data_IF_056962122753
#
_entry.id   IF_056962122753
#
_cell.length_a   1.000
_cell.length_b   1.000
_cell.length_c   1.000
_cell.angle_alpha   90.00
_cell.angle_beta   90.00
_cell.angle_gamma   90.00
#
_symmetry.space_group_name_H-M   'P 1'
#
loop_
_entity.id
_entity.type
_entity.pdbx_description
1 polymer ?
#
# COMPACT_ATOMS: atom_id res chain seq x y z
N UNK A 1 22.22 2.12 -21.39
CA UNK A 1 22.21 3.59 -20.66
C UNK A 1 22.10 3.48 -19.58
N UNK A 2 23.74 4.19 -18.63
CA UNK A 2 23.40 4.04 -17.58
C UNK A 2 22.78 5.55 -16.61
N UNK A 3 21.87 5.09 -15.83
CA UNK A 3 21.05 6.29 -14.86
C UNK A 3 22.19 7.16 -14.08
N UNK A 4 21.89 8.31 -14.58
CA UNK A 4 22.94 9.16 -13.71
C UNK A 4 22.23 9.48 -12.20
N UNK A 5 21.55 8.48 -11.38
CA UNK A 5 21.83 8.16 -9.73
C UNK A 5 22.95 8.64 -9.18
N UNK A 6 23.01 9.96 -8.44
CA UNK A 6 24.09 10.11 -7.46
C UNK A 6 23.23 9.49 -6.04
N UNK A 7 24.56 9.05 -5.30
CA UNK A 7 24.28 9.07 -4.27
C UNK A 7 25.45 9.65 -2.93
N UNK A 8 25.12 10.11 -1.74
CA UNK A 8 25.56 10.55 -1.19
C UNK A 8 25.32 10.12 0.63
N UNK A 9 26.54 9.64 1.59
CA UNK A 9 26.04 9.53 2.79
C UNK A 9 26.22 10.98 3.50
N UNK A 10 25.60 10.83 4.84
CA UNK A 10 25.27 12.18 5.34
C UNK A 10 25.49 11.27 7.14
N UNK A 11 25.31 12.86 7.99
CA UNK A 11 25.65 12.52 8.66
C UNK A 11 24.53 11.13 9.74
N UNK A 12 24.70 10.48 10.52
CA UNK A 12 23.50 9.63 11.29
C UNK A 12 23.16 9.13 10.74
N UNK A 13 24.10 8.38 9.70
CA UNK A 13 23.53 6.76 8.90
C UNK A 13 22.83 7.22 7.58
N UNK A 14 22.22 8.55 7.57
CA UNK A 14 21.47 8.75 6.03
C UNK A 14 21.88 8.78 5.12
N UNK A 15 21.56 8.49 3.94
CA UNK A 15 21.54 8.64 2.69
C UNK A 15 20.60 9.93 1.65
N UNK A 16 21.17 10.37 0.70
CA UNK A 16 20.70 10.73 0.06
C UNK A 16 20.91 10.29 -1.41
N UNK A 17 20.02 9.88 -2.57
CA UNK A 17 19.72 9.80 -3.76
C UNK A 17 19.06 10.48 -4.51
N UNK A 18 19.48 11.31 -5.51
CA UNK A 18 19.34 11.94 -6.37
C UNK A 18 18.91 11.48 -8.04
N UNK A 19 18.33 11.73 -8.57
CA UNK A 19 18.11 11.52 -10.00
C UNK A 19 17.35 12.95 -10.95
N UNK A 20 18.06 13.53 -12.10
CA UNK A 20 17.90 14.97 -12.98
C UNK A 20 16.75 14.14 -13.88
N UNK A 21 16.17 14.34 -13.94
CA UNK A 21 15.23 13.74 -15.47
C UNK A 21 15.07 14.70 -16.46
N UNK A 22 15.57 14.91 -17.71
CA UNK A 22 15.27 16.43 -18.36
C UNK A 22 14.16 16.21 -18.82
N UNK A 23 13.89 17.52 -18.98
CA UNK A 23 12.14 18.09 -19.35
C UNK A 23 11.34 17.88 -18.03
N UNK A 24 11.98 17.31 -17.19
CA UNK A 24 10.83 17.19 -16.40
C UNK A 24 11.13 18.07 -14.40
N UNK A 25 12.33 17.27 -14.19
CA UNK A 25 12.73 18.23 -12.65
C UNK A 25 13.93 17.14 -12.08
N UNK A 26 13.92 17.52 -11.03
CA UNK A 26 14.96 16.69 -10.13
C UNK A 26 13.77 15.87 -9.03
N UNK A 27 14.60 14.80 -8.74
CA UNK A 27 13.91 13.48 -8.16
C UNK A 27 15.26 13.67 -6.93
N UNK A 28 14.78 13.56 -5.64
CA UNK A 28 15.46 13.05 -4.33
C UNK A 28 14.73 11.91 -3.58
N UNK A 29 15.80 10.99 -3.07
CA UNK A 29 14.83 10.15 -2.05
C UNK A 29 16.24 10.10 -0.76
N UNK A 30 15.61 10.46 0.12
CA UNK A 30 16.17 10.07 1.69
C UNK A 30 15.92 9.01 2.01
N UNK A 31 16.80 8.35 2.40
CA UNK A 31 17.11 6.94 3.58
C UNK A 31 18.01 7.29 4.76
N UNK A 32 16.59 7.43 6.13
CA UNK A 32 16.75 7.58 7.17
C UNK A 32 16.54 7.06 8.37
N UNK A 33 17.85 6.88 9.23
CA UNK A 33 17.51 5.86 10.52
C UNK A 33 16.16 6.06 11.20
N UNK A 34 15.32 5.63 11.88
CA UNK A 34 13.90 6.36 12.56
C UNK A 34 14.41 7.23 13.97
N UNK A 35 16.13 6.58 14.07
CA UNK A 35 16.98 7.05 15.69
C UNK A 35 17.55 8.38 14.85
N UNK A 36 17.79 9.06 13.74
CA UNK A 36 18.16 10.20 13.18
C UNK A 36 17.13 11.24 12.40
N UNK A 37 15.67 10.87 12.35
CA UNK A 37 14.86 11.20 11.86
C UNK A 37 14.51 12.55 13.13
N UNK A 38 14.12 14.41 11.97
CA UNK A 38 14.22 15.43 12.66
C UNK A 38 12.49 15.26 13.10
N UNK A 39 12.36 16.24 14.07
CA UNK A 39 10.60 16.71 13.61
C UNK A 39 10.20 17.41 12.46
N UNK A 40 11.54 18.11 11.79
CA UNK A 40 10.50 18.47 10.58
C UNK A 40 10.21 17.15 9.52
N UNK A 41 11.18 16.27 9.49
CA UNK A 41 10.74 15.27 8.62
C UNK A 41 9.71 14.13 8.96
N UNK A 42 9.61 14.26 10.86
CA UNK A 42 8.75 13.22 10.80
C UNK A 42 7.38 13.72 10.71
N UNK A 43 7.12 15.67 10.83
CA UNK A 43 6.00 16.48 10.11
C UNK A 43 6.07 15.81 8.70
N UNK A 44 6.32 16.05 7.96
CA UNK A 44 6.09 15.26 6.60
C UNK A 44 5.92 14.29 6.20
N UNK A 45 6.45 13.15 7.16
CA UNK A 45 5.93 11.44 7.72
C UNK A 45 4.21 11.47 7.42
N UNK A 46 4.27 12.10 8.70
CA UNK A 46 2.70 12.70 9.52
C UNK A 46 1.59 13.30 7.99
N UNK A 47 2.38 14.31 7.74
CA UNK A 47 1.32 15.14 6.62
C UNK A 47 1.21 14.26 5.13
N UNK A 48 1.93 13.18 5.14
CA UNK A 48 2.07 12.27 3.61
C UNK A 48 1.30 11.57 4.07
N UNK A 49 1.04 10.97 5.27
CA UNK A 49 -0.19 9.37 5.66
C UNK A 49 -1.21 10.03 6.04
N UNK A 50 -1.73 11.36 5.86
CA UNK A 50 -2.76 11.67 6.08
C UNK A 50 -3.54 11.54 4.72
N UNK A 51 -3.25 11.35 3.40
CA UNK A 51 -3.37 10.30 2.63
C UNK A 51 -4.49 8.70 2.82
N UNK A 52 -3.87 8.59 3.64
CA UNK A 52 -5.05 7.15 3.98
C UNK A 52 -6.10 7.63 4.41
N UNK A 53 -5.95 8.84 5.46
CA UNK A 53 -7.83 9.30 5.73
C UNK A 53 -8.46 9.63 4.64
N UNK A 54 -7.99 9.87 3.73
CA UNK A 54 -8.52 10.43 2.32
C UNK A 54 -9.14 8.82 1.69
N UNK A 55 -7.94 8.27 1.46
CA UNK A 55 -8.26 6.76 0.74
C UNK A 55 -9.12 6.20 1.49
N UNK A 56 -8.70 5.40 2.91
CA UNK A 56 -9.19 4.23 3.27
C UNK A 56 -10.38 4.52 4.41
N UNK A 57 -10.44 6.41 5.20
CA UNK A 57 -11.63 6.99 5.73
C UNK A 57 -11.46 5.96 6.89
N UNK A 58 -12.12 7.19 8.04
CA UNK A 58 -12.22 6.61 9.57
C UNK A 58 -11.45 7.76 10.35
N UNK A 59 -11.66 7.76 11.30
CA UNK A 59 -11.10 9.03 12.50
C UNK A 59 -9.89 8.10 13.25
N UNK A 60 -10.85 6.70 13.63
CA UNK A 60 -10.01 5.55 14.33
C UNK A 60 -8.14 5.23 13.48
N UNK A 61 -8.45 6.01 11.76
CA UNK A 61 -7.41 5.40 11.01
C UNK A 61 -5.90 6.26 11.72
N UNK A 62 -6.11 7.50 11.86
CA UNK A 62 -5.21 8.55 12.32
C UNK A 62 -4.50 8.26 13.82
N UNK A 63 -5.25 7.62 14.61
CA UNK A 63 -4.71 6.81 15.79
C UNK A 63 -3.84 6.02 15.44
N UNK A 64 -4.60 4.67 15.22
CA UNK A 64 -3.86 3.78 14.78
C UNK A 64 -2.58 3.57 13.80
N UNK A 65 -2.50 4.60 13.11
CA UNK A 65 -0.86 5.12 12.31
C UNK A 65 -0.32 6.05 13.06
N UNK A 66 -0.67 6.80 13.83
CA UNK A 66 0.57 7.60 14.90
C UNK A 66 0.66 7.22 15.89
N UNK A 67 0.78 6.01 16.38
CA UNK A 67 1.08 5.23 17.50
C UNK A 67 1.71 3.86 16.89
N UNK A 68 1.98 3.68 15.46
CA UNK A 68 2.65 2.31 14.63
C UNK A 68 3.99 2.03 15.20
N UNK A 69 3.72 1.01 16.10
CA UNK A 69 4.82 0.42 16.56
C UNK A 69 6.07 0.41 15.44
N UNK A 70 6.10 -0.21 14.42
CA UNK A 70 7.03 0.10 13.27
C UNK A 70 7.63 1.11 12.93
N UNK A 71 6.86 2.09 13.37
CA UNK A 71 7.75 3.48 13.03
C UNK A 71 8.90 3.55 13.87
N UNK A 72 9.76 2.09 14.60
CA UNK A 72 11.14 2.62 14.62
C UNK A 72 10.82 4.10 16.18
N UNK A 73 10.00 3.94 16.39
CA UNK A 73 9.97 5.25 17.74
C UNK A 73 10.31 4.18 19.34
N UNK A 74 10.51 5.19 20.26
CA UNK A 74 10.15 4.60 21.66
C UNK A 74 9.23 4.66 22.04
N UNK A 75 8.54 3.45 22.77
CA UNK A 75 9.24 2.39 23.22
C UNK A 75 9.97 1.35 21.85
N UNK A 76 9.24 1.53 21.11
CA UNK A 76 9.30 0.13 20.13
C UNK A 76 10.84 0.28 19.33
N UNK A 77 11.44 1.44 19.57
CA UNK A 77 13.13 1.30 18.66
C UNK A 77 13.95 0.50 18.36
N UNK A 78 13.77 -0.28 19.97
CA UNK A 78 14.64 -1.27 20.31
C UNK A 78 14.29 -2.76 19.54
N UNK A 79 12.54 -3.34 19.28
CA UNK A 79 12.18 -3.81 18.79
C UNK A 79 12.21 -4.38 16.94
N UNK A 80 11.90 -2.81 16.85
CA UNK A 80 11.87 -2.71 15.12
C UNK A 80 12.82 -1.56 14.82
N UNK A 81 14.15 -1.70 14.67
CA UNK A 81 15.07 -0.93 13.58
C UNK A 81 14.16 -0.76 11.92
N UNK A 82 14.16 0.89 11.97
CA UNK A 82 13.30 1.25 11.00
C UNK A 82 14.02 2.04 10.36
N UNK A 83 14.09 2.08 9.14
CA UNK A 83 14.36 3.13 8.54
C UNK A 83 13.19 3.57 7.37
N UNK A 84 13.37 5.31 7.23
CA UNK A 84 12.32 5.87 6.60
C UNK A 84 12.45 6.04 5.04
N UNK A 85 12.29 5.98 4.08
CA UNK A 85 12.41 6.72 3.04
C UNK A 85 11.06 8.11 2.73
N UNK A 86 11.95 9.14 2.09
CA UNK A 86 11.58 10.46 1.93
C UNK A 86 11.91 10.46 0.45
N UNK A 87 10.81 10.77 -0.61
CA UNK A 87 11.27 11.40 -1.74
C UNK A 87 10.49 12.27 -1.85
N UNK A 88 10.99 13.22 -2.42
CA UNK A 88 10.76 14.93 -2.60
C UNK A 88 10.89 15.06 -4.48
N UNK A 89 10.26 15.43 -5.13
CA UNK A 89 9.77 15.84 -6.68
C UNK A 89 9.98 17.48 -6.48
N UNK A 90 10.69 18.47 -6.80
CA UNK A 90 10.83 19.50 -6.99
C UNK A 90 10.36 19.75 -8.84
N UNK A 91 9.44 20.54 -9.39
CA UNK A 91 9.62 21.34 -10.84
C UNK A 91 10.73 21.81 -11.27
N UNK A 92 10.39 21.87 -12.58
CA UNK A 92 11.41 23.19 -13.14
C UNK A 92 10.54 24.59 -12.00
N UNK A 93 9.60 24.75 -11.92
CA UNK A 93 7.98 25.75 -11.42
C UNK A 93 8.33 26.03 -9.89
N UNK A 94 8.96 25.25 -9.57
CA UNK A 94 9.05 25.18 -8.35
C UNK A 94 8.17 24.08 -7.35
N UNK A 95 6.96 23.68 -7.88
CA UNK A 95 6.11 22.89 -7.44
C UNK A 95 7.06 21.63 -6.58
N UNK A 96 6.53 21.44 -5.63
CA UNK A 96 6.62 20.19 -4.81
C UNK A 96 5.62 18.85 -4.48
N UNK A 97 6.34 18.44 -4.75
CA UNK A 97 5.39 16.97 -3.77
C UNK A 97 6.43 16.13 -2.99
N UNK A 98 6.14 14.96 -2.09
CA UNK A 98 6.72 14.15 -1.29
C UNK A 98 6.08 12.95 -1.16
N UNK A 99 6.68 11.86 -1.22
CA UNK A 99 5.93 10.32 -0.45
C UNK A 99 6.90 10.16 0.26
N UNK A 100 6.26 9.17 0.86
CA UNK A 100 6.85 8.01 2.27
C UNK A 100 6.62 6.91 1.81
N UNK A 101 7.83 6.21 2.46
CA UNK A 101 7.86 4.63 3.13
C UNK A 101 8.61 4.49 4.10
N UNK A 102 8.63 2.94 4.56
CA UNK A 102 9.49 2.86 5.81
C UNK A 102 9.88 1.66 5.54
N UNK A 103 11.15 1.05 5.67
CA UNK A 103 11.53 -0.08 5.40
C UNK A 103 11.79 -0.66 7.24
N UNK A 104 11.04 -2.00 7.83
CA UNK A 104 10.99 -2.48 8.65
C UNK A 104 11.98 -4.05 9.29
N UNK A 105 12.65 -3.59 10.31
CA UNK A 105 13.63 -4.81 10.33
C UNK A 105 13.12 -5.27 11.57
N UNK A 106 13.28 -6.91 11.99
CA UNK A 106 13.00 -7.41 13.03
C UNK A 106 14.60 -7.53 13.93
N UNK A 107 14.36 -7.26 15.32
CA UNK A 107 15.68 -7.94 16.09
C UNK A 107 15.02 -9.55 16.80
N UNK A 108 15.98 -10.05 17.25
CA UNK A 108 15.32 -11.65 17.87
C UNK A 108 14.45 -11.58 19.08
N UNK A 109 13.32 -12.13 18.56
CA UNK A 109 12.18 -12.26 19.84
C UNK A 109 10.91 -11.31 19.82
N UNK A 110 11.19 -10.23 18.72
CA UNK A 110 10.33 -9.70 17.98
C UNK A 110 9.10 -9.85 17.98
N UNK A 111 7.83 -9.31 17.89
CA UNK A 111 6.29 -9.96 17.52
C UNK A 111 6.86 -9.64 15.38
N UNK A 112 6.37 -10.88 14.97
CA UNK A 112 6.43 -10.02 12.93
C UNK A 112 5.47 -9.11 12.28
N UNK A 113 5.86 -8.86 11.36
CA UNK A 113 5.15 -7.60 10.61
C UNK A 113 3.64 -8.09 10.35
N UNK A 114 2.59 -7.77 10.08
CA UNK A 114 1.63 -7.47 9.44
C UNK A 114 1.53 -8.02 7.68
N UNK A 115 2.65 -7.97 7.32
CA UNK A 115 3.05 -8.22 5.90
C UNK A 115 3.13 -9.67 6.09
N UNK A 116 3.17 -10.27 7.14
CA UNK A 116 3.64 -11.79 7.14
C UNK A 116 2.06 -12.74 7.86
N UNK A 117 2.24 -11.57 8.99
CA UNK A 117 1.40 -12.14 10.35
C UNK A 117 -0.31 -12.66 9.74
N UNK A 118 -0.86 -11.49 8.85
CA UNK A 118 -2.12 -11.61 8.50
C UNK A 118 -2.28 -12.75 7.28
N UNK A 119 -1.79 -13.60 6.79
CA UNK A 119 -1.98 -14.42 5.68
C UNK A 119 -1.29 -16.07 6.34
N UNK A 120 -1.90 -16.86 5.22
CA UNK A 120 -1.65 -18.06 5.55
C UNK A 120 -1.42 -18.90 3.94
N UNK A 121 -1.31 -19.63 4.06
CA UNK A 121 -1.41 -21.04 2.77
C UNK A 121 -1.75 -22.25 3.69
N UNK A 122 -2.98 -22.57 3.19
CA UNK A 122 -3.58 -23.68 3.86
C UNK A 122 -4.06 -23.99 4.81
N UNK A 123 -4.38 -22.96 5.59
CA UNK A 123 -4.64 -22.69 6.78
C UNK A 123 -3.22 -23.07 7.78
N UNK A 124 -2.20 -23.07 7.12
CA UNK A 124 -1.09 -22.61 7.91
C UNK A 124 -0.46 -21.25 7.84
N UNK A 125 0.08 -20.74 8.86
CA UNK A 125 0.41 -19.47 8.49
C UNK A 125 1.69 -19.09 7.64
N UNK A 126 1.44 -18.11 7.25
CA UNK A 126 2.73 -17.92 6.17
C UNK A 126 4.17 -18.25 6.63
N UNK A 127 4.27 -17.66 7.68
CA UNK A 127 5.72 -17.86 8.80
C UNK A 127 5.97 -19.34 8.56
N UNK A 128 5.33 -20.29 8.77
CA UNK A 128 5.75 -21.09 8.74
C UNK A 128 6.52 -21.79 7.68
N UNK A 129 6.03 -20.97 5.97
CA UNK A 129 6.58 -21.63 4.99
C UNK A 129 8.11 -20.76 4.92
N UNK A 130 7.73 -19.59 4.89
CA UNK A 130 8.87 -18.64 5.17
C UNK A 130 9.90 -19.22 5.69
N UNK A 131 10.19 -19.53 7.24
CA UNK A 131 10.68 -20.43 7.90
C UNK A 131 11.55 -21.17 7.24
N UNK A 132 10.86 -22.31 6.83
CA UNK A 132 11.74 -23.68 6.15
C UNK A 132 12.47 -23.07 5.08
N UNK A 133 11.94 -22.12 4.38
CA UNK A 133 13.27 -21.36 2.90
C UNK A 133 14.24 -20.92 3.75
N UNK A 134 14.71 -20.41 4.55
CA UNK A 134 15.26 -19.09 5.25
C UNK A 134 16.61 -20.54 5.96
N UNK A 135 17.92 -20.10 5.64
CA UNK A 135 19.15 -20.31 6.00
C UNK A 135 19.43 -20.07 7.69
N UNK A 136 19.53 -19.16 7.67
CA UNK A 136 19.81 -18.18 9.52
C UNK A 136 18.40 -18.03 10.20
N UNK A 137 18.45 -17.72 10.97
CA UNK A 137 17.41 -17.25 11.78
C UNK A 137 16.49 -15.84 11.02
N UNK A 138 15.08 -16.44 10.87
CA UNK A 138 14.42 -15.54 9.62
C UNK A 138 14.85 -13.70 10.04
N UNK A 139 14.92 -12.95 11.22
CA UNK A 139 14.54 -11.87 11.70
C UNK A 139 16.44 -10.66 10.76
N UNK A 140 16.98 -11.81 11.10
CA UNK A 140 18.67 -11.21 10.07
C UNK A 140 18.36 -11.31 8.44
N UNK A 141 16.90 -12.43 8.07
CA UNK A 141 17.41 -12.58 6.79
C UNK A 141 15.94 -11.58 5.82
N UNK A 142 14.88 -10.74 6.44
CA UNK A 142 13.44 -10.42 6.14
C UNK A 142 13.69 -9.01 7.01
N UNK A 143 13.47 -7.74 5.79
CA UNK A 143 12.40 -7.00 6.16
C UNK A 143 11.16 -6.59 5.63
N UNK A 144 10.39 -5.92 6.33
CA UNK A 144 8.76 -5.27 5.89
C UNK A 144 9.20 -3.87 4.94
N UNK A 145 8.77 -3.96 3.95
CA UNK A 145 8.57 -2.45 3.22
C UNK A 145 7.13 -2.38 3.13
N UNK A 146 6.75 -0.85 3.77
CA UNK A 146 5.10 -0.48 4.02
C UNK A 146 4.74 0.71 4.32
N UNK A 147 3.96 1.34 4.53
CA UNK A 147 3.46 2.24 4.67
C UNK A 147 3.96 3.36 3.69
N UNK A 148 3.34 3.22 2.42
CA UNK A 148 3.20 4.57 1.37
C UNK A 148 2.34 6.13 1.32
N UNK A 149 3.09 6.79 1.85
CA UNK A 149 1.79 8.28 1.98
C UNK A 149 2.15 9.04 0.83
N UNK A 150 1.44 10.13 0.35
CA UNK A 150 1.95 11.24 -0.40
C UNK A 150 1.26 12.52 -0.23
N UNK A 151 1.84 13.15 -0.37
CA UNK A 151 1.35 14.53 -0.48
C UNK A 151 1.96 15.80 -1.59
N UNK A 152 1.22 16.11 -1.62
CA UNK A 152 -0.25 17.06 -1.86
C UNK A 152 -0.98 15.76 -2.47
N UNK A 153 -2.09 14.83 -1.43
CA UNK A 153 -3.09 13.98 -2.30
C UNK A 153 -4.01 14.68 -2.84
N UNK A 154 -4.41 14.51 -4.12
CA UNK A 154 -5.43 14.87 -5.08
C UNK A 154 -6.49 13.88 -5.49
N UNK A 155 -6.68 13.96 -5.00
CA UNK A 155 -8.54 13.04 -5.44
C UNK A 155 -8.95 12.60 -6.67
N UNK A 156 -8.36 13.86 -7.47
CA UNK A 156 -8.73 14.25 -8.72
C UNK A 156 -7.92 13.08 -9.92
N UNK A 157 -8.91 12.85 -10.96
CA UNK A 157 -7.89 12.22 -12.00
C UNK A 157 -6.53 13.05 -12.35
N UNK A 158 -5.34 12.16 -12.28
CA UNK A 158 -3.82 12.63 -12.05
C UNK A 158 -3.70 13.03 -13.60
N UNK A 159 -2.94 13.99 -14.33
CA UNK A 159 -2.18 13.80 -15.34
C UNK A 159 -1.27 12.89 -15.47
N UNK A 160 -1.34 12.64 -16.68
CA UNK A 160 0.08 11.32 -16.68
C UNK A 160 1.13 12.04 -16.13
N UNK A 161 1.36 12.86 -16.76
CA UNK A 161 2.75 13.52 -15.72
C UNK A 161 2.95 13.67 -14.35
N UNK A 162 1.99 13.82 -13.93
CA UNK A 162 1.43 13.17 -12.10
C UNK A 162 1.89 12.31 -11.80
N UNK A 163 1.13 11.11 -12.74
CA UNK A 163 1.34 9.65 -12.58
C UNK A 163 2.76 9.09 -12.45
N UNK A 164 3.15 9.90 -13.65
CA UNK A 164 4.97 9.46 -13.96
C UNK A 164 6.10 9.91 -12.92
N UNK A 165 5.62 10.95 -12.50
CA UNK A 165 6.11 11.73 -11.19
C UNK A 165 6.14 10.91 -9.88
N UNK A 166 4.91 10.11 -9.62
CA UNK A 166 4.55 9.17 -8.49
C UNK A 166 5.55 8.18 -8.80
N UNK A 167 5.32 7.60 -10.30
CA UNK A 167 6.12 6.14 -10.50
C UNK A 167 7.36 6.25 -9.98
N UNK A 168 7.94 7.43 -10.81
CA UNK A 168 9.62 7.74 -10.56
C UNK A 168 9.95 7.86 -9.35
N UNK A 169 9.23 8.91 -8.16
CA UNK A 169 9.59 9.45 -6.86
C UNK A 169 9.22 8.17 -6.11
N UNK A 170 8.39 7.13 -6.36
CA UNK A 170 7.98 6.26 -5.48
C UNK A 170 9.78 4.70 -5.77
N UNK A 171 9.79 4.62 -6.99
CA UNK A 171 10.67 3.85 -7.76
C UNK A 171 12.15 4.50 -7.21
N UNK A 172 12.38 5.81 -7.15
CA UNK A 172 13.90 5.73 -6.37
C UNK A 172 13.97 5.73 -5.07
N UNK A 173 12.64 5.99 -3.99
CA UNK A 173 12.66 5.15 -2.74
C UNK A 173 12.93 3.81 -3.03
N UNK A 174 12.23 2.83 -3.83
CA UNK A 174 13.14 1.80 -3.89
C UNK A 174 14.34 1.27 -4.24
N UNK A 175 15.15 1.93 -4.81
CA UNK A 175 16.61 1.65 -4.88
C UNK A 175 17.47 2.51 -4.10
N UNK A 176 16.39 3.41 -3.17
CA UNK A 176 17.47 3.91 -1.83
C UNK A 176 16.90 2.75 -0.96
N UNK A 177 16.02 1.72 -0.83
CA UNK A 177 15.76 1.25 0.21
C UNK A 177 16.51 -0.29 -0.02
N UNK A 178 16.64 -0.86 -0.99
CA UNK A 178 17.37 -1.67 -1.42
C UNK A 178 18.90 -1.49 -2.21
N UNK A 179 19.41 -0.64 -1.62
CA UNK A 179 20.76 -0.32 -1.55
C UNK A 179 22.33 -0.83 -0.59
N UNK A 180 22.73 -1.69 -1.19
CA UNK A 180 23.40 -2.50 0.04
C UNK A 180 22.95 -2.84 1.07
N UNK A 181 21.77 -3.74 0.68
CA UNK A 181 20.72 -4.25 1.62
C UNK A 181 21.47 -5.88 1.33
N UNK A 182 20.95 -6.44 2.66
CA UNK A 182 21.72 -7.98 3.07
C UNK A 182 20.50 -8.49 3.01
N UNK A 183 19.62 -8.21 3.28
CA UNK A 183 18.45 -9.43 3.52
C UNK A 183 18.14 -9.86 2.45
N UNK A 184 17.60 -10.92 2.71
CA UNK A 184 17.46 -11.95 1.72
C UNK A 184 15.96 -11.75 0.74
N UNK A 185 14.51 -11.56 1.87
CA UNK A 185 13.44 -10.95 1.34
C UNK A 185 13.06 -9.92 1.74
N UNK A 186 12.30 -9.10 1.19
CA UNK A 186 11.16 -8.10 1.34
C UNK A 186 10.28 -8.19 1.56
N UNK A 187 9.43 -8.55 2.25
CA UNK A 187 7.67 -8.59 2.49
C UNK A 187 6.79 -7.52 2.34
N UNK A 188 5.56 -8.09 1.71
CA UNK A 188 4.77 -6.35 1.57
C UNK A 188 3.25 -6.93 0.92
N UNK A 189 2.41 -6.27 1.43
CA UNK A 189 1.25 -6.58 0.90
C UNK A 189 0.81 -5.11 0.03
N UNK A 190 0.52 -5.28 -1.17
CA UNK A 190 -0.70 -4.23 -2.26
C UNK A 190 -1.76 -4.97 -2.90
N UNK A 191 -2.36 -4.24 -3.35
CA UNK A 191 -3.52 -4.31 -4.12
C UNK A 191 -3.09 -4.35 -5.72
N UNK A 192 -3.09 -5.39 -6.40
CA UNK A 192 -2.51 -5.22 -7.89
C UNK A 192 -3.45 -4.15 -9.03
N UNK A 193 -3.83 -3.58 -8.45
CA UNK A 193 -3.80 -1.87 -8.97
C UNK A 193 -2.99 -1.12 -8.90
N UNK A 194 -1.95 -0.97 -7.86
CA UNK A 194 -0.91 -0.13 -7.18
C UNK A 194 0.68 -0.42 -8.29
N UNK A 195 0.95 -1.97 -8.42
CA UNK A 195 1.56 -2.60 -9.42
C UNK A 195 1.02 -2.11 -11.05
N UNK A 196 -0.24 -2.52 -11.22
CA UNK A 196 -0.29 -2.30 -12.85
C UNK A 196 -1.23 -0.98 -13.12
N UNK A 197 -1.22 -0.18 -12.32
CA UNK A 197 -2.07 1.07 -12.77
C UNK A 197 -1.21 2.51 -11.58
N UNK A 198 -0.27 2.46 -11.13
CA UNK A 198 0.54 3.42 -10.37
C UNK A 198 1.73 3.29 -10.55
N UNK A 199 2.62 2.02 -10.35
CA UNK A 199 3.90 1.91 -10.39
C UNK A 199 4.25 1.36 -12.17
N UNK A 200 3.83 2.58 -13.19
CA UNK A 200 4.27 1.87 -14.68
C UNK A 200 4.49 3.43 -15.27
N UNK A 201 5.17 3.47 -16.57
CA UNK A 201 5.66 4.56 -17.32
C UNK A 201 5.41 3.83 -18.96
N UNK A 202 4.51 5.03 -19.14
CA UNK A 202 4.58 4.33 -20.69
C UNK A 202 5.51 5.05 -21.48
N UNK A 203 5.98 4.20 -22.18
CA UNK A 203 7.57 4.33 -23.11
C UNK A 203 6.93 5.18 -24.37
N UNK A 204 7.74 5.86 -25.22
CA UNK A 204 7.73 6.44 -26.67
C UNK A 204 6.71 5.90 -27.32
N UNK A 205 6.97 4.01 -27.59
CA UNK A 205 6.17 3.00 -27.96
C UNK A 205 4.89 2.33 -27.44
N UNK A 206 4.32 3.72 -26.46
CA UNK A 206 3.19 3.11 -25.55
C UNK A 206 3.63 1.44 -25.21
N UNK A 207 4.32 1.06 -24.85
CA UNK A 207 4.62 0.20 -24.19
C UNK A 207 4.62 0.27 -23.08
N UNK A 208 4.44 -0.67 -21.82
CA UNK A 208 4.43 -0.28 -20.31
C UNK A 208 5.38 -1.04 -19.26
N UNK A 209 6.61 -0.21 -18.97
CA UNK A 209 7.06 -0.72 -17.75
C UNK A 209 6.83 -0.64 -16.68
N UNK A 210 6.59 -1.64 -16.24
CA UNK A 210 6.01 -1.87 -14.92
C UNK A 210 6.93 -1.89 -13.64
N UNK A 211 6.81 -1.49 -12.46
CA UNK A 211 7.67 -2.18 -11.44
C UNK A 211 7.11 -3.54 -10.77
N UNK A 212 7.65 -4.58 -10.72
CA UNK A 212 7.29 -6.02 -10.76
C UNK A 212 7.78 -6.43 -9.17
N UNK A 213 5.83 -6.85 -8.76
CA UNK A 213 5.87 -6.77 -6.92
C UNK A 213 5.85 -8.35 -7.67
N UNK A 214 6.42 -9.04 -7.09
CA UNK A 214 6.52 -10.75 -7.28
C UNK A 214 5.68 -11.40 -6.17
N UNK A 215 4.55 -12.09 -6.67
CA UNK A 215 3.85 -12.78 -5.77
C UNK A 215 4.51 -14.21 -4.57
N UNK A 216 4.49 -13.80 -3.30
CA UNK A 216 5.01 -14.88 -2.52
C UNK A 216 4.86 -16.36 -2.65
N UNK A 217 3.46 -17.05 -3.39
CA UNK A 217 3.54 -18.04 -3.95
C UNK A 217 5.07 -18.50 -4.72
N UNK A 218 4.86 -17.30 -5.32
CA UNK A 218 5.91 -17.72 -6.77
C UNK A 218 7.39 -17.64 -6.05
N UNK A 219 7.80 -16.80 -5.23
CA UNK A 219 9.43 -16.98 -4.61
C UNK A 219 9.60 -18.02 -4.54
N UNK A 220 8.28 -18.56 -2.93
CA UNK A 220 8.42 -19.73 -2.04
C UNK A 220 8.49 -20.85 -2.94
N UNK A 221 7.91 -21.09 -4.43
CA UNK A 221 8.10 -22.40 -4.99
C UNK A 221 6.28 -23.16 -4.44
N UNK A 222 5.65 -22.35 -3.87
CA UNK A 222 4.18 -23.22 -3.42
C UNK A 222 3.09 -23.79 -4.66
N UNK A 223 2.54 -24.62 -4.77
CA UNK A 223 1.81 -24.91 -5.91
C UNK A 223 0.55 -24.18 -6.01
N UNK A 224 0.20 -24.67 -7.69
CA UNK A 224 -1.61 -23.94 -7.10
C UNK A 224 -2.46 -23.96 -6.27
N UNK A 225 -2.20 -25.31 -5.66
CA UNK A 225 -3.38 -26.05 -4.87
C UNK A 225 -3.34 -25.40 -2.82
N UNK A 226 -2.08 -24.49 -3.07
CA UNK A 226 -1.87 -23.72 -2.03
C UNK A 226 -1.39 -22.60 -1.89
N UNK A 227 -2.75 -21.80 -1.91
CA UNK A 227 -2.93 -20.34 -1.88
C UNK A 227 -2.77 -19.75 -1.01
N UNK A 228 -1.54 -18.60 -1.32
CA UNK A 228 -1.70 -17.43 0.09
C UNK A 228 -2.95 -16.94 0.17
N UNK A 229 -3.54 -16.97 1.36
CA UNK A 229 -4.61 -15.59 1.52
C UNK A 229 -4.55 -15.02 2.84
N UNK A 230 -5.69 -14.13 2.99
CA UNK A 230 -5.53 -13.79 4.51
C UNK A 230 -6.36 -14.92 5.40
N UNK A 231 -5.56 -14.44 6.58
CA UNK A 231 -5.80 -15.12 7.89
C UNK A 231 -7.48 -14.12 8.46
N UNK A 232 -8.68 -15.00 7.89
CA UNK A 232 -9.46 -13.99 8.27
C UNK A 232 -10.26 -15.12 9.44
N UNK A 233 -9.19 -16.04 10.32
CA UNK A 233 -9.88 -16.37 11.50
C UNK A 233 -9.16 -15.17 12.11
N UNK A 234 -7.99 -14.46 12.35
CA UNK A 234 -7.37 -13.45 12.82
C UNK A 234 -8.27 -12.62 13.20
N UNK A 235 -8.37 -12.09 14.57
CA UNK A 235 -9.20 -11.00 14.38
C UNK A 235 -9.06 -9.18 14.14
N UNK A 236 -7.83 -9.03 14.03
CA UNK A 236 -6.47 -8.13 13.72
C UNK A 236 -6.78 -8.05 12.35
N UNK A 237 -7.27 -9.31 11.19
CA UNK A 237 -7.61 -9.04 9.56
C UNK A 237 -8.85 -9.09 9.27
N UNK A 238 -9.62 -9.66 10.18
CA UNK A 238 -11.16 -9.05 10.58
C UNK A 238 -11.55 -7.52 10.61
N UNK A 239 -10.59 -7.34 12.02
CA UNK A 239 -10.81 -5.84 11.76
C UNK A 239 -10.47 -4.86 11.01
N UNK A 240 -9.26 -4.69 10.09
CA UNK A 240 -8.91 -4.33 8.92
C UNK A 240 -9.92 -4.58 7.86
N UNK A 241 -10.67 -5.71 7.50
CA UNK A 241 -11.33 -5.79 6.57
C UNK A 241 -12.45 -4.83 6.65
N UNK A 242 -13.22 -4.68 7.92
CA UNK A 242 -14.36 -3.76 8.60
C UNK A 242 -14.08 -2.34 8.16
N UNK A 243 -12.97 -1.96 9.39
CA UNK A 243 -12.69 -0.75 8.86
C UNK A 243 -12.10 0.21 7.85
N UNK A 244 -11.55 -0.91 7.04
CA UNK A 244 -10.62 -0.22 5.38
C UNK A 244 -11.34 -1.25 4.27
N UNK A 245 -12.78 -1.71 4.39
CA UNK A 245 -12.83 -2.46 3.19
C UNK A 245 -12.25 -2.20 1.73
N UNK A 246 -12.04 -1.06 1.52
CA UNK A 246 -12.06 -0.16 -0.03
C UNK A 246 -10.04 -0.88 -0.46
N UNK A 247 -9.66 -1.28 0.50
CA UNK A 247 -8.28 -1.43 0.42
C UNK A 247 -8.29 -3.49 0.26
N UNK A 248 -8.51 -3.60 1.61
CA UNK A 248 -8.72 -5.28 2.05
C UNK A 248 -9.74 -6.23 1.65
N UNK A 249 -10.45 -5.77 0.66
CA UNK A 249 -11.32 -6.74 0.16
C UNK A 249 -11.40 -6.57 -1.89
N UNK A 250 -11.80 -7.77 -2.20
CA UNK A 250 -12.03 -7.38 -3.36
C UNK A 250 -13.19 -6.91 -3.86
N UNK A 251 -12.98 -5.65 -4.26
CA UNK A 251 -14.35 -4.55 -4.39
C UNK A 251 -15.27 -5.08 -5.46
N UNK A 252 -14.71 -6.39 -6.74
CA UNK A 252 -16.09 -6.66 -7.68
C UNK A 252 -16.65 -7.64 -6.88
N UNK A 253 -16.20 -8.39 -5.95
CA UNK A 253 -16.86 -9.85 -4.97
C UNK A 253 -18.20 -9.24 -4.25
N UNK A 254 -17.25 -7.77 -3.78
CA UNK A 254 -17.99 -7.00 -2.17
C UNK A 254 -19.20 -6.16 -3.40
N UNK A 255 -18.93 -5.71 -4.64
CA UNK A 255 -20.19 -5.35 -5.55
C UNK A 255 -20.81 -6.56 -5.76
N UNK A 256 -20.65 -7.65 -6.05
CA UNK A 256 -21.28 -8.74 -6.27
C UNK A 256 -22.49 -9.13 -4.80
N UNK A 257 -21.60 -9.04 -4.01
CA UNK A 257 -22.65 -9.46 -2.90
C UNK A 257 -23.63 -8.68 -2.18
N UNK A 258 -23.05 -6.78 -2.40
CA UNK A 258 -24.73 -6.05 -2.22
C UNK A 258 -25.08 -6.27 -2.97
N UNK A 259 -25.10 -6.25 -4.35
CA UNK A 259 -25.76 -6.57 -4.90
C UNK A 259 -26.85 -7.84 -5.09
N UNK A 260 -26.46 -8.60 -5.11
CA UNK A 260 -27.36 -9.95 -4.48
C UNK A 260 -27.93 -9.44 -3.45
N UNK A 261 -27.35 -9.14 -2.38
CA UNK A 261 -28.27 -8.33 -1.18
C UNK A 261 -29.28 -7.53 -1.87
N UNK A 262 -29.64 -6.77 -2.59
CA UNK A 262 -30.19 -5.64 -3.08
C UNK A 262 -31.03 -6.28 -3.80
N UNK A 263 -30.87 -7.42 -4.97
CA UNK A 263 -31.75 -7.92 -5.47
C UNK A 263 -32.93 -8.95 -4.49
N UNK A 264 -32.52 -9.64 -3.43
CA UNK A 264 -33.26 -10.36 -3.07
C UNK A 264 -34.24 -9.32 -1.28
N UNK A 265 -34.08 -7.99 -1.99
CA UNK A 265 -34.76 -7.12 -1.29
C UNK A 265 -34.86 -6.87 0.75
N UNK A 266 -33.09 -7.57 0.88
CA UNK A 266 -32.45 -7.27 1.67
C UNK A 266 -31.58 -5.62 1.79
N UNK A 267 -31.60 -5.07 1.03
CA UNK A 267 -30.98 -3.67 1.03
C UNK A 267 -32.15 -2.35 -0.01
N UNK A 268 -32.23 -1.63 0.47
CA UNK A 268 -32.94 -0.41 -0.31
C UNK A 268 -32.31 0.62 -0.07
N UNK A 269 -32.81 1.48 -0.87
CA UNK A 269 -32.32 2.71 -0.99
C UNK A 269 -31.75 3.82 0.82
N UNK A 270 -32.89 3.72 1.22
CA UNK A 270 -33.28 4.03 2.04
C UNK A 270 -32.09 3.84 2.81
N UNK A 271 -31.64 2.79 3.39
CA UNK A 271 -30.43 1.99 4.36
C UNK A 271 -29.43 2.71 3.59
N UNK A 272 -29.14 2.92 2.99
CA UNK A 272 -28.08 3.96 2.40
C UNK A 272 -28.18 5.52 2.71
N UNK A 273 -29.35 5.75 3.50
CA UNK A 273 -29.67 7.72 3.67
C UNK A 273 -28.56 8.46 4.09
N UNK A 274 -28.33 8.31 5.28
CA UNK A 274 -26.57 8.22 6.64
C UNK A 274 -25.64 8.52 5.74
N UNK A 275 -25.84 7.64 4.62
CA UNK A 275 -24.33 7.40 3.73
C UNK A 275 -24.41 8.50 2.32
N UNK A 276 -25.76 8.63 1.42
CA UNK A 276 -25.63 9.20 0.62
C UNK A 276 -25.81 10.90 1.36
N UNK A 277 -26.00 11.27 2.40
CA UNK A 277 -25.46 12.91 3.00
C UNK A 277 -24.06 12.90 2.80
N UNK A 278 -23.08 12.06 2.98
CA UNK A 278 -21.98 12.21 3.47
C UNK A 278 -21.31 12.24 1.63
N UNK A 279 -21.83 11.66 0.81
CA UNK A 279 -21.16 11.65 -0.43
C UNK A 279 -20.84 12.83 -0.80
N UNK A 280 -19.11 12.97 -1.15
CA UNK A 280 -18.70 14.34 -1.86
C UNK A 280 -19.66 14.72 -3.59
N UNK A 281 -20.39 14.39 -3.76
CA UNK A 281 -20.85 13.77 -5.10
C UNK A 281 -22.62 13.64 -5.64
N UNK A 282 -23.08 13.94 -5.98
CA UNK A 282 -24.30 14.38 -6.34
C UNK A 282 -24.58 12.24 -6.66
N UNK A 283 -25.59 11.78 -5.26
CA UNK A 283 -26.20 9.89 -5.29
C UNK A 283 -26.40 9.94 -6.40
N UNK A 284 -26.21 8.79 -6.72
CA UNK A 284 -26.98 7.96 -8.43
C UNK A 284 -28.56 7.76 -7.72
N UNK A 285 -29.05 7.85 -8.70
CA UNK A 285 -30.69 7.85 -8.55
C UNK A 285 -31.27 6.12 -7.99
N UNK A 286 -30.09 5.20 -8.37
CA UNK A 286 -31.11 4.02 -8.16
C UNK A 286 -29.75 3.09 -6.96
N UNK A 287 -30.09 2.12 -6.71
CA UNK A 287 -29.67 1.25 -5.59
C UNK A 287 -28.49 0.63 -5.84
N UNK A 288 -28.26 -0.18 -7.87
CA UNK A 288 -27.22 -0.47 -8.13
C UNK A 288 -26.38 0.23 -8.62
N UNK A 289 -26.66 1.52 -8.87
CA UNK A 289 -25.62 2.88 -9.25
C UNK A 289 -25.37 2.97 -7.88
N UNK A 290 -25.46 2.82 -6.85
CA UNK A 290 -25.32 3.40 -5.66
C UNK A 290 -24.00 2.10 -5.36
N UNK A 291 -24.36 1.24 -5.03
CA UNK A 291 -24.02 0.23 -4.78
C UNK A 291 -22.27 0.16 -6.08
N UNK A 292 -22.51 -0.14 -7.02
CA UNK A 292 -21.63 0.28 -7.69
C UNK A 292 -20.20 1.69 -7.47
N UNK A 293 -21.26 2.71 -6.97
CA UNK A 293 -20.18 3.74 -6.78
C UNK A 293 -19.52 3.50 -5.76
N UNK A 294 -20.14 2.95 -4.11
CA UNK A 294 -19.63 2.48 -2.64
C UNK A 294 -18.34 1.54 -3.04
N UNK A 295 -18.85 0.58 -3.72
CA UNK A 295 -17.62 -0.73 -4.09
C UNK A 295 -16.32 0.11 -4.62
N UNK A 296 -16.48 1.03 -5.13
CA UNK A 296 -14.79 1.85 -5.71
C UNK A 296 -14.07 1.82 -4.80
N UNK A 297 -12.95 1.78 -4.44
CA UNK A 297 -11.96 1.76 -3.72
C UNK A 297 -11.97 2.80 -3.02
N UNK A 298 -12.12 4.17 -3.43
CA UNK A 298 -12.25 5.47 -3.07
C UNK A 298 -13.18 5.64 -2.59
N UNK A 299 -14.97 5.58 -2.64
CA UNK A 299 -15.96 5.43 -1.98
C UNK A 299 -16.04 4.43 -0.85
N UNK A 300 -15.35 3.32 -0.92
CA UNK A 300 -15.67 2.18 -0.01
C UNK A 300 -15.55 2.30 1.52
N UNK A 301 -15.08 3.68 1.77
CA UNK A 301 -15.01 3.85 3.47
C UNK A 301 -16.24 4.30 3.97
N UNK A 302 -16.83 5.03 2.73
CA UNK A 302 -18.80 5.11 3.30
C UNK A 302 -19.36 4.24 3.54
N UNK A 303 -19.23 3.15 3.33
CA UNK A 303 -19.30 1.68 3.92
C UNK A 303 -19.20 1.49 5.00
N UNK A 304 -18.12 1.90 5.88
CA UNK A 304 -18.08 1.48 7.32
C UNK A 304 -18.89 1.87 8.28
N UNK A 305 -19.95 2.79 8.56
CA UNK A 305 -20.99 2.42 9.18
C UNK A 305 -22.33 1.92 9.16
N UNK A 306 -21.98 1.20 7.83
CA UNK A 306 -22.88 -0.01 7.36
C UNK A 306 -22.66 -1.51 8.04
N UNK A 307 -21.54 -1.47 7.85
CA UNK A 307 -20.28 -3.11 7.77
C UNK A 307 -20.33 -3.14 9.32
N UNK A 308 -20.12 -1.77 10.19
CA UNK A 308 -20.07 -1.83 11.60
C UNK A 308 -21.33 -1.60 12.40
N UNK A 309 -22.32 -1.83 11.77
CA UNK A 309 -23.93 -1.42 12.11
C UNK A 309 -24.06 -2.56 13.27
N UNK A 310 -24.07 -1.69 14.82
CA UNK A 310 -24.74 -2.91 15.47
C UNK A 310 -26.32 -3.01 15.56
N UNK A 311 -26.41 -4.27 15.22
CA UNK A 311 -27.92 -5.24 15.54
C UNK A 311 -28.60 -5.00 14.02
N UNK A 312 -30.07 -4.73 14.09
CA UNK A 312 -30.21 -4.57 12.75
C UNK A 312 -30.19 -3.26 11.88
N UNK A 313 -29.50 -3.31 10.62
CA UNK A 313 -29.78 -2.11 9.81
C UNK A 313 -31.30 -2.11 9.38
N UNK A 314 -32.05 -3.15 8.81
CA UNK A 314 -33.58 -3.29 8.85
C UNK A 314 -33.95 -4.77 9.00
N UNK A 315 -35.15 -4.83 9.01
CA UNK A 315 -35.99 -6.36 9.68
C UNK A 315 -35.57 -7.19 8.87
N UNK A 316 -34.56 -7.41 7.77
CA UNK A 316 -34.15 -8.45 6.79
C UNK A 316 -32.88 -8.62 6.58
N UNK A 317 -31.90 -7.60 7.51
CA UNK A 317 -30.88 -7.93 7.52
C UNK A 317 -30.13 -7.19 8.77
N UNK A 318 -29.36 -8.17 9.38
CA UNK A 318 -28.50 -7.33 10.43
C UNK A 318 -26.86 -7.08 10.02
N UNK A 319 -26.45 -6.53 10.78
CA UNK A 319 -24.67 -5.94 10.68
C UNK A 319 -24.07 -7.14 10.43
N UNK A 320 -24.43 -8.10 11.77
CA UNK A 320 -23.61 -9.65 11.73
C UNK A 320 -23.59 -10.36 10.86
N UNK A 321 -25.13 -10.22 10.03
CA UNK A 321 -25.10 -10.84 8.45
C UNK A 321 -24.41 -10.27 7.80
N UNK A 322 -24.19 -9.10 7.35
CA UNK A 322 -23.56 -8.52 6.14
C UNK A 322 -21.92 -8.74 6.67
N UNK A 323 -21.51 -8.74 7.77
CA UNK A 323 -20.23 -8.84 8.34
C UNK A 323 -19.68 -10.37 7.94
N UNK A 324 -20.58 -11.01 8.36
CA UNK A 324 -20.22 -12.28 8.07
C UNK A 324 -20.19 -12.86 6.44
N UNK A 325 -21.33 -11.66 5.79
CA UNK A 325 -21.49 -12.70 4.49
C UNK A 325 -20.07 -11.90 3.55
N UNK A 326 -19.66 -10.60 4.09
CA UNK A 326 -18.09 -10.23 3.73
C UNK A 326 -16.82 -11.36 4.22
N UNK A 327 -16.58 -11.64 5.01
CA UNK A 327 -16.02 -12.95 5.49
C UNK A 327 -15.67 -14.17 4.91
N UNK A 328 -17.36 -14.64 4.29
CA UNK A 328 -17.15 -16.00 3.62
C UNK A 328 -17.01 -15.72 2.33
N UNK A 329 -17.71 -14.84 1.41
CA UNK A 329 -17.79 -14.75 -0.09
C UNK A 329 -17.65 -13.28 -0.49
N UNK A 330 -16.39 -12.33 -0.07
CA UNK A 330 -16.07 -11.55 -0.38
C UNK A 330 -14.31 -11.94 -0.73
N UNK A 331 -13.63 -11.79 -1.91
CA UNK A 331 -12.23 -11.89 -1.73
C UNK A 331 -11.14 -11.45 -1.41
N UNK A 332 -10.26 -11.88 -0.80
CA UNK A 332 -8.87 -10.39 -0.68
C UNK A 332 -8.69 -8.95 -2.10
N UNK A 333 -8.31 -8.42 -0.92
CA UNK A 333 -8.01 -7.28 -1.93
C UNK A 333 -6.53 -6.66 -2.05
N UNK A 334 -6.31 -7.27 -1.12
CA UNK A 334 -4.37 -7.38 -1.30
C UNK A 334 -4.05 -8.48 -1.90
N UNK A 335 -2.85 -8.74 -2.23
CA UNK A 335 -1.77 -9.88 -2.53
C UNK A 335 -0.42 -9.82 -1.31
N UNK A 336 -0.09 -10.61 -0.75
CA UNK A 336 1.38 -11.11 -0.07
C UNK A 336 1.85 -11.09 -1.61
N UNK A 337 3.17 -9.84 -0.89
CA UNK A 337 4.38 -10.00 -2.19
C UNK A 337 5.92 -10.18 -1.26
N UNK A 338 6.52 -11.27 -1.74
CA UNK A 338 7.88 -11.42 -0.96
C UNK A 338 9.04 -11.03 -2.33
N UNK A 339 9.46 -9.87 -2.14
CA UNK A 339 10.96 -9.77 -3.12
C UNK A 339 12.21 -10.28 -2.68
N UNK A 340 12.80 -10.11 -4.08
CA UNK A 340 14.36 -10.33 -3.58
C UNK A 340 15.18 -9.14 -3.99
N UNK A 341 15.59 -8.33 -2.97
CA UNK A 341 15.92 -6.85 -2.99
C UNK A 341 17.07 -6.88 -4.80
N UNK A 342 17.81 -7.77 -4.99
CA UNK A 342 18.25 -7.49 -6.03
C UNK A 342 17.41 -7.54 -7.32
N UNK A 343 16.56 -8.44 -7.42
CA UNK A 343 15.78 -8.93 -8.19
C UNK A 343 14.69 -6.98 -8.56
N UNK A 344 14.36 -7.08 -7.36
CA UNK A 344 13.33 -5.70 -6.92
C UNK A 344 14.10 -4.37 -7.45
N UNK A 345 15.18 -4.28 -6.87
CA UNK A 345 16.08 -3.12 -7.72
C UNK A 345 16.80 -3.11 -8.69
N UNK A 346 16.59 -4.28 -9.64
CA UNK A 346 16.91 -4.26 -10.94
C UNK A 346 15.45 -3.76 -11.33
N UNK A 347 14.15 -4.40 -11.49
CA UNK A 347 13.08 -3.63 -11.85
C UNK A 347 12.69 -1.91 -11.53
N UNK A 348 13.34 -1.60 -9.93
CA UNK A 348 13.28 -0.02 -9.82
C UNK A 348 14.04 0.85 -11.08
N UNK A 349 15.53 -0.02 -11.32
CA UNK A 349 16.18 0.84 -12.48
C UNK A 349 15.89 1.02 -13.75
N UNK A 350 15.46 -0.44 -14.23
CA UNK A 350 14.43 -0.54 -15.76
C UNK A 350 13.45 0.77 -15.54
N UNK A 351 12.61 0.67 -14.55
CA UNK A 351 11.08 2.01 -14.95
C UNK A 351 12.01 3.11 -14.70
N UNK A 352 13.17 3.51 -13.69
CA UNK A 352 13.20 4.52 -13.80
C UNK A 352 14.61 4.90 -15.12
N UNK A 353 14.99 4.04 -15.88
CA UNK A 353 15.78 3.65 -17.23
C UNK A 353 14.17 4.36 -18.47
N UNK A 354 13.46 3.74 -18.17
CA UNK A 354 11.92 3.95 -19.23
C UNK A 354 11.51 5.80 -19.02
N UNK A 355 11.49 6.33 -17.84
CA UNK A 355 11.28 7.14 -17.33
C UNK A 355 12.54 8.53 -18.05
N UNK A 356 14.09 8.33 -17.53
CA UNK A 356 14.88 9.07 -18.54
C UNK A 356 14.77 9.14 -20.21
N UNK A 357 14.09 7.72 -20.27
CA UNK A 357 14.05 7.93 -22.11
C UNK A 357 13.55 8.68 -22.65
N UNK A 358 12.29 8.42 -22.02
CA UNK A 358 11.01 8.83 -22.35
C UNK A 358 11.21 10.54 -22.44
N UNK A 359 11.69 11.05 -20.88
CA UNK A 359 11.61 12.39 -21.05
C UNK A 359 12.95 12.89 -21.94
N UNK A 360 13.97 12.57 -22.23
CA UNK A 360 15.00 13.07 -22.75
C UNK A 360 14.92 13.29 -24.10
N UNK A 361 14.10 11.76 -25.02
CA UNK A 361 13.89 12.22 -26.50
C UNK A 361 12.89 13.67 -26.78
N UNK A 362 12.34 13.80 -25.78
CA UNK A 362 11.59 15.30 -26.37
C UNK A 362 12.10 16.31 -26.85
N UNK A 363 13.05 16.59 -27.93
CA UNK A 363 13.77 17.46 -28.42
C UNK A 363 13.32 17.33 -29.80
#
# INVERSE_FOLDING_TARGET
MTLPISHKNLSGGRKVYTLAIPNLGLFEALDIPATSLTDQEWRLITLARQSYAKIWGGANVYRKIENDPFDGRPPHNAQYPTTHQIAKYVSPSGREKFFTNRKVTLNPGSPLFDDIVFWQVSQTPLWDFIKKKLKAPPEFQIAAISRTGTYPYSVRDKSELDHDITAISWTLMQVATTQADNHTYFSCQLCAEFQDRVLTISTPDHSLTKLNFSKTPDVLGLAPSQPVKLDRTNPYVRDHIFNFPGYWTNNSDLFTLLSNLAADSRFSLPDFSGIVSRLPITAPAGITDLIKLLTRPRYCKYLIPLINHPGQINPRLTGDQLRQGILDYVGDGPFSSTLIPKNWRQSALNLLQSAFAKYSSGK
#
